data_IF_144300866246
#
_entry.id   IF_144300866246
#
_cell.length_a   1.000
_cell.length_b   1.000
_cell.length_c   1.000
_cell.angle_alpha   90.00
_cell.angle_beta   90.00
_cell.angle_gamma   90.00
#
_symmetry.space_group_name_H-M   'P 1'
#
loop_
_entity.id
_entity.type
_entity.pdbx_description
1 polymer ?
#
# COMPACT_ATOMS: atom_id res chain seq x y z
N UNK A 1 26.64 4.48 68.14
CA UNK A 1 26.63 5.56 67.02
C UNK A 1 28.24 6.08 68.18
N UNK A 2 29.49 5.84 67.45
CA UNK A 2 30.65 6.34 68.18
C UNK A 2 30.85 7.92 68.33
N UNK A 3 31.70 8.31 68.68
CA UNK A 3 31.55 10.19 68.88
C UNK A 3 32.69 10.39 67.98
N UNK A 4 33.38 9.64 67.20
CA UNK A 4 34.59 9.67 66.77
C UNK A 4 34.59 9.51 65.04
N UNK A 5 33.53 8.82 64.53
CA UNK A 5 33.29 8.82 63.03
C UNK A 5 33.06 9.88 62.62
N UNK A 6 33.71 10.37 61.70
CA UNK A 6 33.89 12.38 60.83
C UNK A 6 33.70 11.41 59.49
N UNK A 7 31.81 12.20 59.14
CA UNK A 7 31.42 12.13 57.26
C UNK A 7 31.57 13.23 56.75
N UNK A 8 31.70 12.96 55.63
CA UNK A 8 31.90 14.28 54.65
C UNK A 8 30.58 14.25 53.59
N UNK A 9 30.03 15.35 53.24
CA UNK A 9 28.67 14.88 52.40
C UNK A 9 29.32 16.33 51.42
N UNK A 10 29.49 15.75 50.10
CA UNK A 10 29.01 16.48 49.04
C UNK A 10 28.24 16.93 47.90
N UNK A 11 26.72 17.46 48.22
CA UNK A 11 26.33 17.75 46.97
C UNK A 11 26.97 18.25 45.80
N UNK A 12 26.34 17.77 44.70
CA UNK A 12 26.74 18.76 43.64
C UNK A 12 25.56 18.46 42.36
N UNK A 13 25.52 19.67 41.56
CA UNK A 13 24.31 19.92 40.52
C UNK A 13 25.03 19.72 39.17
N UNK A 14 24.93 18.79 38.73
CA UNK A 14 25.20 18.22 37.13
C UNK A 14 24.32 18.54 36.14
N UNK A 15 24.87 18.36 34.91
CA UNK A 15 23.83 18.44 33.47
C UNK A 15 24.96 17.13 32.65
N UNK A 16 24.49 16.00 32.44
CA UNK A 16 24.87 15.06 31.82
C UNK A 16 24.54 15.07 30.52
N UNK A 17 25.46 14.77 29.65
CA UNK A 17 25.11 14.40 28.20
C UNK A 17 25.61 12.89 28.42
N UNK A 18 25.14 11.47 28.14
CA UNK A 18 25.53 10.55 28.14
C UNK A 18 25.26 9.58 26.67
N UNK A 19 26.23 8.74 26.19
CA UNK A 19 25.74 8.21 25.18
C UNK A 19 24.53 6.86 25.65
N UNK A 20 23.80 6.54 24.28
CA UNK A 20 22.71 5.37 24.83
C UNK A 20 22.71 4.79 23.23
N UNK A 21 23.67 3.56 23.29
CA UNK A 21 23.53 2.12 22.21
C UNK A 21 21.63 2.05 22.40
N UNK A 22 21.65 2.96 20.71
CA UNK A 22 19.42 2.63 20.72
C UNK A 22 19.83 1.07 19.66
N UNK A 23 19.15 0.02 19.51
CA UNK A 23 18.78 -0.61 18.95
C UNK A 23 17.50 -0.61 18.28
N UNK A 24 17.17 0.09 16.60
CA UNK A 24 16.17 0.34 16.14
C UNK A 24 15.86 -0.48 15.42
N UNK A 25 15.59 -1.63 15.59
CA UNK A 25 14.73 -2.88 14.54
C UNK A 25 13.27 -2.86 14.81
N UNK A 26 12.61 -2.38 15.91
CA UNK A 26 11.20 -2.19 16.09
C UNK A 26 10.61 -0.69 16.18
N UNK A 27 11.58 -0.23 15.59
CA UNK A 27 11.28 1.35 15.55
C UNK A 27 9.93 1.28 14.56
N UNK A 28 9.26 2.41 14.99
CA UNK A 28 9.04 3.07 16.51
C UNK A 28 8.45 2.41 17.38
N UNK A 29 8.17 1.16 17.68
CA UNK A 29 7.55 0.93 18.71
C UNK A 29 8.16 0.62 19.93
N UNK A 30 9.45 0.85 19.86
CA UNK A 30 11.14 0.56 20.20
C UNK A 30 10.88 0.83 21.53
N UNK A 31 11.71 0.25 22.38
CA UNK A 31 12.21 0.50 24.35
C UNK A 31 13.79 0.42 24.29
N UNK A 32 14.00 1.29 24.89
CA UNK A 32 15.36 1.02 24.93
C UNK A 32 15.84 1.19 26.98
N UNK A 33 16.93 0.79 27.02
CA UNK A 33 17.66 0.98 28.34
C UNK A 33 18.89 1.52 28.20
N UNK A 34 19.03 3.34 28.50
CA UNK A 34 19.81 4.26 28.59
C UNK A 34 20.58 4.16 29.79
N UNK A 35 21.98 3.43 29.65
CA UNK A 35 22.67 3.44 30.80
C UNK A 35 23.75 4.59 31.22
N UNK A 36 23.44 5.31 32.34
CA UNK A 36 24.43 6.14 33.27
C UNK A 36 25.66 5.38 33.78
N UNK A 37 26.96 5.50 33.30
CA UNK A 37 27.91 4.65 33.65
C UNK A 37 29.05 5.78 34.46
N UNK A 38 29.27 6.20 35.75
CA UNK A 38 30.23 6.96 36.53
C UNK A 38 30.65 5.82 37.65
N UNK A 39 31.79 6.51 38.16
CA UNK A 39 33.10 6.02 38.53
C UNK A 39 34.41 6.50 38.84
N UNK A 40 35.89 6.15 39.72
CA UNK A 40 36.64 7.09 40.06
C UNK A 40 37.81 6.76 38.49
N UNK A 41 38.45 7.92 38.23
CA UNK A 41 38.85 7.75 36.99
C UNK A 41 40.28 7.13 37.47
N UNK A 42 41.00 7.87 38.52
CA UNK A 42 42.36 7.35 38.63
C UNK A 42 42.73 6.37 39.57
N UNK A 43 41.42 6.11 40.77
CA UNK A 43 41.96 5.45 42.14
C UNK A 43 40.94 3.82 41.64
N UNK A 44 41.67 2.62 41.78
CA UNK A 44 41.37 1.32 41.83
C UNK A 44 40.51 1.13 43.03
N UNK A 45 39.92 -0.23 42.80
CA UNK A 45 39.25 -1.16 44.05
C UNK A 45 40.20 -1.03 45.41
N UNK A 46 41.55 -1.14 44.98
CA UNK A 46 42.12 -1.04 46.17
C UNK A 46 42.54 0.21 47.23
N UNK A 47 42.30 1.22 46.41
CA UNK A 47 41.87 3.32 46.99
C UNK A 47 40.49 2.94 47.27
N UNK A 48 39.89 3.08 46.17
CA UNK A 48 38.36 3.96 46.72
C UNK A 48 37.35 2.48 45.74
N UNK A 49 36.09 2.21 46.76
CA UNK A 49 34.95 1.70 46.40
C UNK A 49 34.07 2.49 46.45
N UNK A 50 33.09 2.50 45.32
CA UNK A 50 31.90 3.47 44.95
C UNK A 50 30.57 2.22 45.73
N UNK A 51 29.94 2.70 46.40
CA UNK A 51 28.40 1.92 47.15
C UNK A 51 27.01 3.32 46.76
N UNK A 52 26.01 2.37 46.23
CA UNK A 52 24.69 3.28 46.46
C UNK A 52 24.62 3.18 48.09
N UNK A 53 24.26 4.91 48.24
CA UNK A 53 24.01 4.90 49.43
C UNK A 53 22.25 4.15 50.57
N UNK A 54 21.76 3.73 49.81
CA UNK A 54 20.35 3.31 50.20
C UNK A 54 20.49 1.92 49.48
N UNK A 55 19.40 1.27 49.76
CA UNK A 55 18.91 -0.07 48.31
C UNK A 55 19.21 0.11 47.10
N UNK A 56 19.58 -0.25 46.09
CA UNK A 56 19.27 -0.68 44.83
C UNK A 56 18.22 0.18 44.10
N UNK A 57 17.16 -0.73 44.70
CA UNK A 57 15.83 0.46 44.45
C UNK A 57 15.63 1.90 44.62
N UNK A 58 16.11 2.26 45.39
CA UNK A 58 15.91 3.33 46.18
C UNK A 58 17.07 4.73 46.18
N UNK A 59 18.33 4.55 45.47
CA UNK A 59 19.49 4.81 45.14
C UNK A 59 19.32 6.29 44.24
N UNK A 60 18.48 5.87 43.15
CA UNK A 60 18.13 6.55 42.06
C UNK A 60 17.07 7.45 41.92
N UNK A 61 16.85 8.31 42.69
CA UNK A 61 15.24 8.89 42.45
C UNK A 61 15.20 9.91 41.17
N UNK A 62 13.95 9.42 40.46
CA UNK A 62 13.42 10.42 39.31
C UNK A 62 12.25 11.50 39.99
N UNK A 63 12.27 12.93 40.00
CA UNK A 63 11.48 13.68 40.51
C UNK A 63 10.13 13.62 39.30
N UNK A 64 8.79 13.79 40.07
CA UNK A 64 7.72 13.59 39.27
C UNK A 64 7.21 14.24 38.36
N UNK A 65 7.69 15.61 38.51
CA UNK A 65 7.60 16.68 37.34
C UNK A 65 9.23 16.53 36.68
N UNK A 66 10.28 16.14 36.61
CA UNK A 66 11.64 15.99 36.09
C UNK A 66 11.38 15.34 34.35
N UNK A 67 10.40 14.46 34.25
CA UNK A 67 10.13 13.79 32.97
C UNK A 67 9.50 15.34 31.76
N UNK A 68 10.00 15.92 31.53
CA UNK A 68 9.92 16.71 30.12
C UNK A 68 10.39 16.05 29.10
N UNK A 69 10.26 15.03 28.63
CA UNK A 69 10.81 14.11 27.62
C UNK A 69 9.37 14.20 26.57
N UNK A 70 9.81 14.98 25.42
CA UNK A 70 8.47 15.09 24.39
C UNK A 70 8.53 13.53 23.62
N UNK A 71 9.54 12.89 22.98
CA UNK A 71 9.15 11.64 22.40
C UNK A 71 9.36 10.49 22.58
N UNK A 72 9.95 10.35 24.07
CA UNK A 72 9.65 8.96 24.98
C UNK A 72 8.77 9.32 26.40
N UNK A 73 8.69 8.45 26.79
CA UNK A 73 8.01 7.91 28.51
C UNK A 73 8.91 6.87 29.08
N UNK A 74 9.21 7.51 30.44
CA UNK A 74 10.14 7.20 31.26
C UNK A 74 9.48 5.79 31.88
N UNK A 75 9.84 4.79 31.71
CA UNK A 75 9.08 3.60 32.36
C UNK A 75 9.74 3.48 33.75
N UNK A 76 10.61 3.50 34.08
CA UNK A 76 11.61 3.53 35.27
C UNK A 76 13.14 3.75 35.27
N UNK A 77 13.74 2.70 36.22
CA UNK A 77 14.99 2.98 36.28
C UNK A 77 15.28 1.97 37.06
N UNK A 78 16.52 1.51 36.63
CA UNK A 78 17.53 -0.05 37.82
C UNK A 78 19.02 0.43 37.69
N UNK A 79 19.38 0.07 38.54
CA UNK A 79 20.57 0.16 39.10
C UNK A 79 21.23 -0.77 39.56
N UNK A 80 22.91 -1.31 38.85
CA UNK A 80 23.97 -1.65 39.17
C UNK A 80 25.32 -1.39 39.59
N UNK A 81 26.10 -2.55 40.13
CA UNK A 81 27.45 -2.06 40.01
C UNK A 81 28.06 -3.01 39.19
N UNK A 82 29.10 -2.84 38.56
CA UNK A 82 30.20 -3.36 37.47
C UNK A 82 31.11 -3.05 38.62
N UNK A 83 32.30 -4.33 38.21
CA UNK A 83 34.03 -4.18 38.04
C UNK A 83 34.24 -4.56 36.66
N UNK A 84 35.30 -3.34 36.14
CA UNK A 84 35.74 -3.31 34.94
C UNK A 84 37.25 -3.25 35.02
N UNK A 85 37.76 -4.18 34.62
CA UNK A 85 39.18 -4.29 34.72
C UNK A 85 39.95 -3.82 33.56
N UNK A 86 40.87 -2.75 33.70
CA UNK A 86 41.64 -2.13 32.58
C UNK A 86 43.16 -2.13 32.93
N UNK A 87 43.86 -2.06 32.45
CA UNK A 87 45.28 -1.82 32.43
C UNK A 87 46.07 -1.17 33.36
N UNK A 88 45.29 -0.46 34.15
CA UNK A 88 45.48 0.37 35.23
C UNK A 88 45.18 -0.29 36.84
N UNK A 89 44.44 -1.23 36.88
CA UNK A 89 43.72 -2.03 38.01
C UNK A 89 42.54 -2.29 37.40
N UNK A 90 41.55 -2.53 38.43
CA UNK A 90 40.26 -3.10 38.79
C UNK A 90 39.70 -2.16 39.00
N UNK A 91 38.08 -1.55 38.66
CA UNK A 91 37.74 -0.17 38.89
C UNK A 91 35.96 -0.43 39.40
N UNK A 92 35.36 -0.25 40.67
CA UNK A 92 33.87 0.28 40.47
C UNK A 92 33.21 1.04 39.38
N UNK A 93 32.35 0.45 38.69
CA UNK A 93 31.28 1.56 37.89
C UNK A 93 30.41 1.30 38.62
N UNK A 94 29.47 2.44 38.63
CA UNK A 94 28.47 2.32 39.23
C UNK A 94 27.21 2.35 38.04
N UNK A 95 25.84 1.82 37.19
CA UNK A 95 25.40 2.34 36.47
C UNK A 95 24.16 2.36 36.92
N UNK A 96 23.31 3.41 36.05
CA UNK A 96 21.45 3.43 36.49
C UNK A 96 20.94 3.58 34.61
N UNK A 97 20.28 2.39 34.79
CA UNK A 97 19.71 2.03 33.51
C UNK A 97 18.48 3.33 33.57
N UNK A 98 18.31 4.08 32.59
CA UNK A 98 16.76 4.59 32.46
C UNK A 98 15.81 3.67 31.12
N UNK A 99 14.65 2.90 31.88
CA UNK A 99 14.14 2.26 30.30
C UNK A 99 12.81 3.73 29.80
N UNK A 100 13.19 3.94 28.43
CA UNK A 100 12.89 4.87 27.41
C UNK A 100 11.87 4.20 26.82
N UNK A 101 10.75 4.35 26.89
CA UNK A 101 9.53 3.76 25.64
C UNK A 101 8.70 5.00 24.51
N UNK A 102 9.39 4.53 23.28
CA UNK A 102 8.87 5.93 22.71
C UNK A 102 7.48 5.85 22.47
N UNK A 103 7.28 7.46 22.10
CA UNK A 103 5.69 7.68 21.60
C UNK A 103 5.38 7.05 20.46
N UNK A 104 4.52 6.34 20.35
CA UNK A 104 4.15 6.33 18.86
C UNK A 104 3.35 7.12 17.92
N UNK A 105 2.51 8.14 18.53
CA UNK A 105 1.32 9.36 17.79
C UNK A 105 2.14 9.92 16.58
N UNK A 106 3.20 10.28 16.76
CA UNK A 106 3.77 11.36 15.84
C UNK A 106 3.78 10.75 14.52
N UNK A 107 4.21 9.10 14.59
CA UNK A 107 5.05 8.52 12.92
C UNK A 107 3.24 7.94 12.69
N UNK A 108 2.08 7.97 13.48
CA UNK A 108 1.24 7.16 13.48
C UNK A 108 0.65 8.49 12.23
N UNK A 109 0.74 9.57 12.94
CA UNK A 109 0.21 10.47 12.29
C UNK A 109 0.65 10.95 10.94
N UNK A 110 2.18 11.08 10.70
CA UNK A 110 2.67 11.58 9.71
C UNK A 110 3.12 10.84 8.29
N UNK A 111 3.16 9.25 9.06
CA UNK A 111 3.68 8.78 8.12
C UNK A 111 2.42 6.98 8.36
N UNK A 112 1.89 6.65 9.08
CA UNK A 112 1.40 5.54 8.89
C UNK A 112 0.08 5.53 8.15
N UNK A 113 -0.58 6.82 8.72
CA UNK A 113 -2.20 7.12 7.90
C UNK A 113 -1.82 7.88 6.48
N UNK A 114 -0.93 8.51 6.07
CA UNK A 114 -1.04 9.11 4.80
C UNK A 114 -0.59 7.76 4.26
N UNK A 115 0.49 6.79 4.26
CA UNK A 115 0.62 5.43 4.13
C UNK A 115 -0.37 4.56 3.58
N UNK A 116 -1.04 4.61 4.48
CA UNK A 116 -2.44 3.96 4.44
C UNK A 116 -3.78 4.73 3.22
N UNK A 117 -3.86 5.78 3.54
CA UNK A 117 -4.69 6.28 2.51
C UNK A 117 -4.14 6.25 1.39
N UNK A 118 -3.01 6.38 0.70
CA UNK A 118 -2.49 6.47 -0.33
C UNK A 118 -2.36 5.08 -1.06
N UNK A 119 -2.15 3.64 0.00
CA UNK A 119 -2.79 2.47 -0.47
C UNK A 119 -4.33 2.38 -0.92
N UNK A 120 -5.00 2.78 -0.14
CA UNK A 120 -6.63 2.94 -0.11
C UNK A 120 -6.87 3.41 -1.68
N UNK A 121 -6.43 4.71 -1.85
CA UNK A 121 -6.45 5.60 -2.79
C UNK A 121 -5.59 5.08 -4.01
N UNK A 122 -4.48 4.21 -4.29
CA UNK A 122 -4.28 3.06 -5.24
C UNK A 122 -5.52 2.06 -5.10
N UNK A 123 -6.24 1.75 -4.40
CA UNK A 123 -7.20 1.03 -4.79
C UNK A 123 -8.76 1.45 -5.23
N UNK A 124 -8.91 2.82 -4.91
CA UNK A 124 -10.56 3.32 -5.34
C UNK A 124 -9.96 3.28 -7.19
N UNK A 125 -9.06 3.48 -7.61
CA UNK A 125 -9.04 3.20 -9.07
C UNK A 125 -9.50 1.85 -9.70
N UNK A 126 -9.42 0.85 -9.30
CA UNK A 126 -10.12 -0.67 -9.45
C UNK A 126 -11.83 -0.12 -9.66
N UNK A 127 -12.44 0.83 -9.02
CA UNK A 127 -13.79 1.04 -9.68
C UNK A 127 -14.24 2.42 -10.27
N UNK A 128 -12.67 2.94 -10.64
CA UNK A 128 -13.34 3.76 -11.87
C UNK A 128 -13.30 2.79 -13.56
N UNK A 129 -14.08 3.17 -14.37
CA UNK A 129 -14.65 2.77 -15.74
C UNK A 129 -12.91 2.29 -16.25
N UNK A 130 -12.78 1.46 -17.06
CA UNK A 130 -12.15 1.06 -17.59
C UNK A 130 -11.71 1.89 -19.07
N UNK A 131 -12.49 2.75 -19.02
CA UNK A 131 -12.44 3.44 -21.08
C UNK A 131 -11.81 4.96 -20.57
N UNK A 132 -11.64 4.90 -19.15
CA UNK A 132 -10.96 6.63 -18.81
C UNK A 132 -9.21 5.94 -18.01
N UNK A 133 -8.55 5.57 -19.36
CA UNK A 133 -7.52 5.22 -19.27
C UNK A 133 -6.32 6.19 -18.37
N UNK A 134 -6.32 7.55 -19.47
CA UNK A 134 -5.64 8.73 -18.49
C UNK A 134 -6.19 8.96 -17.07
N UNK A 135 -6.90 8.43 -16.79
CA UNK A 135 -7.45 8.92 -15.15
C UNK A 135 -7.13 7.82 -14.32
N UNK A 136 -6.29 6.46 -14.55
CA UNK A 136 -6.36 5.49 -13.69
C UNK A 136 -4.77 5.16 -13.66
N UNK A 137 -4.28 5.82 -15.02
CA UNK A 137 -2.74 5.80 -15.43
C UNK A 137 -2.18 7.18 -13.97
N UNK A 138 -2.82 8.24 -13.98
CA UNK A 138 -2.42 9.29 -13.26
C UNK A 138 -2.58 8.70 -11.81
N UNK A 139 -3.70 8.50 -11.65
CA UNK A 139 -3.82 8.13 -10.25
C UNK A 139 -2.50 6.77 -9.87
N UNK A 140 -2.29 5.99 -10.47
CA UNK A 140 -1.18 4.76 -9.90
C UNK A 140 0.32 5.73 -10.01
N UNK A 141 0.46 6.22 -11.14
CA UNK A 141 1.95 7.20 -11.27
C UNK A 141 2.06 8.19 -9.78
N UNK A 142 0.81 8.90 -9.67
CA UNK A 142 1.22 10.23 -8.62
C UNK A 142 0.88 8.96 -6.80
N UNK A 143 0.25 8.14 -6.88
CA UNK A 143 0.50 7.49 -5.58
C UNK A 143 1.93 6.73 -5.53
N UNK A 144 2.46 5.88 -6.54
CA UNK A 144 3.68 5.86 -6.55
C UNK A 144 4.48 6.70 -6.35
N UNK A 145 4.29 7.89 -6.67
CA UNK A 145 5.23 9.17 -6.16
C UNK A 145 5.32 9.50 -4.98
N UNK A 146 3.81 9.64 -4.26
CA UNK A 146 3.33 10.21 -3.25
C UNK A 146 4.06 9.10 -2.28
N UNK A 147 4.16 7.84 -2.64
CA UNK A 147 5.03 6.86 -1.51
C UNK A 147 6.44 7.09 -1.54
N UNK A 148 7.10 7.34 -2.82
CA UNK A 148 8.42 7.15 -2.81
C UNK A 148 8.72 8.61 -2.02
N UNK A 149 7.95 9.84 -2.10
CA UNK A 149 7.66 10.82 -1.08
C UNK A 149 8.03 10.19 0.51
N UNK A 150 6.74 9.97 0.86
CA UNK A 150 6.93 9.68 2.18
C UNK A 150 7.66 8.94 2.60
N UNK A 151 8.28 7.74 1.52
CA UNK A 151 9.10 6.99 2.25
C UNK A 151 10.57 7.81 2.41
N UNK A 152 10.84 8.58 1.83
CA UNK A 152 12.08 9.11 2.02
C UNK A 152 12.09 10.68 2.90
N UNK A 153 10.87 10.92 2.99
CA UNK A 153 10.44 11.58 4.18
C UNK A 153 10.74 11.04 5.75
N UNK A 154 10.29 9.72 5.91
CA UNK A 154 10.16 8.27 7.03
C UNK A 154 11.75 8.90 7.50
N UNK A 155 12.41 8.24 6.08
CA UNK A 155 14.10 7.96 6.47
C UNK A 155 14.15 9.27 7.22
N UNK A 156 14.10 10.96 6.52
CA UNK A 156 14.79 11.80 6.82
C UNK A 156 14.91 11.79 8.58
N UNK A 157 13.32 11.45 8.88
CA UNK A 157 13.64 11.53 10.61
C UNK A 157 14.17 10.43 11.31
N UNK A 158 14.75 9.51 10.70
CA UNK A 158 15.90 8.53 11.67
C UNK A 158 17.05 9.00 11.65
N UNK A 159 18.26 8.61 12.46
CA UNK A 159 19.48 8.21 11.46
C UNK A 159 19.73 7.21 11.18
N UNK A 160 20.75 7.09 10.12
CA UNK A 160 20.98 6.19 9.19
C UNK A 160 22.05 4.94 9.69
N UNK A 161 20.31 4.03 9.81
CA UNK A 161 21.33 2.47 10.15
C UNK A 161 21.21 1.32 8.92
N UNK A 162 22.00 0.57 8.80
CA UNK A 162 22.05 -0.84 7.85
C UNK A 162 21.00 -1.59 7.59
N UNK A 163 20.47 -1.97 8.70
CA UNK A 163 19.19 -2.96 9.15
C UNK A 163 17.62 -2.09 8.84
N UNK A 164 17.31 -3.10 8.25
CA UNK A 164 15.41 -2.74 8.16
C UNK A 164 14.37 -2.20 9.48
N UNK A 165 14.11 -1.64 9.78
CA UNK A 165 13.10 -0.93 10.82
C UNK A 165 11.73 -1.16 10.48
N UNK A 166 10.81 -1.75 11.31
CA UNK A 166 9.28 -1.96 11.45
C UNK A 166 8.64 -1.32 10.38
N UNK A 167 9.28 0.44 10.74
CA UNK A 167 8.68 1.04 9.94
C UNK A 167 8.88 1.07 7.97
N UNK A 168 9.93 0.74 7.92
CA UNK A 168 10.63 0.33 7.07
C UNK A 168 10.20 -0.70 6.26
N UNK A 169 9.84 -1.72 6.53
CA UNK A 169 8.88 -3.12 6.06
C UNK A 169 7.64 -2.66 5.94
N UNK A 170 6.64 -1.85 6.93
CA UNK A 170 5.49 -1.48 6.59
C UNK A 170 5.12 -0.48 5.36
N UNK A 171 6.25 0.53 5.03
CA UNK A 171 6.57 1.47 3.60
C UNK A 171 7.04 0.21 2.75
N UNK A 172 7.62 -0.39 2.82
CA UNK A 172 7.93 -1.35 1.07
C UNK A 172 6.75 -2.56 1.35
N UNK A 173 5.29 -2.94 2.35
CA UNK A 173 5.19 -3.71 1.93
C UNK A 173 3.74 -2.93 1.07
N UNK A 174 3.31 -1.21 1.73
CA UNK A 174 2.74 -0.95 1.45
C UNK A 174 3.22 0.05 -0.29
N UNK A 175 4.23 0.18 -0.49
CA UNK A 175 4.77 0.41 -1.66
C UNK A 175 4.48 -0.94 -2.39
N UNK A 176 4.34 -2.19 -2.36
CA UNK A 176 4.46 -3.25 -3.09
C UNK A 176 3.08 -3.41 -3.77
N UNK A 177 2.08 -2.88 -2.53
CA UNK A 177 0.19 -2.78 -2.90
C UNK A 177 -0.16 -1.60 -3.88
N UNK A 178 0.94 -0.57 -3.70
CA UNK A 178 0.79 0.89 -4.74
C UNK A 178 1.19 -0.06 -5.91
N UNK A 179 2.44 -0.87 -6.01
CA UNK A 179 3.04 -1.40 -7.68
C UNK A 179 2.31 -2.24 -8.47
N UNK A 180 1.46 -2.96 -7.24
CA UNK A 180 0.35 -4.14 -7.81
C UNK A 180 -0.67 -3.47 -8.30
N UNK A 181 -0.86 -2.53 -7.83
CA UNK A 181 -2.44 -1.80 -8.39
C UNK A 181 -1.75 -1.38 -9.43
N UNK A 182 -0.85 -0.34 -10.18
CA UNK A 182 -0.26 0.22 -11.12
C UNK A 182 -0.25 -1.52 -12.29
N UNK A 183 0.51 -2.58 -12.11
CA UNK A 183 0.39 -4.24 -12.60
C UNK A 183 -0.52 -4.51 -13.25
N UNK A 184 -2.15 -4.21 -12.36
CA UNK A 184 -3.31 -4.84 -12.38
C UNK A 184 -3.73 -3.84 -13.77
N UNK A 185 -3.58 -2.40 -13.35
CA UNK A 185 -3.84 -1.59 -14.86
C UNK A 185 -3.25 -1.59 -15.78
N UNK A 186 -2.10 -2.13 -16.24
CA UNK A 186 -0.99 -2.48 -17.08
C UNK A 186 -1.94 -3.72 -18.10
N UNK A 187 -1.91 -5.02 -17.15
CA UNK A 187 -2.75 -6.14 -17.36
C UNK A 187 -3.85 -6.03 -18.18
N UNK A 188 -5.16 -5.13 -17.15
CA UNK A 188 -6.56 -4.89 -17.75
C UNK A 188 -6.31 -4.29 -19.01
N UNK A 189 -5.75 -3.09 -19.59
CA UNK A 189 -5.21 -2.31 -20.59
C UNK A 189 -4.85 -3.21 -21.70
N UNK A 190 -4.10 -4.04 -20.94
CA UNK A 190 -3.55 -4.81 -22.50
C UNK A 190 -4.13 -5.54 -22.71
N UNK A 191 -5.55 -6.66 -22.20
CA UNK A 191 -6.41 -7.30 -21.87
C UNK A 191 -7.61 -6.88 -23.09
N UNK A 192 -7.31 -5.28 -22.33
CA UNK A 192 -9.17 -4.51 -22.94
C UNK A 192 -8.29 -4.17 -24.77
N UNK A 193 -7.14 -4.16 -25.16
CA UNK A 193 -6.63 -3.97 -26.27
C UNK A 193 -6.70 -4.96 -26.77
N UNK A 194 -6.05 -5.85 -26.77
CA UNK A 194 -5.61 -6.99 -27.33
C UNK A 194 -7.37 -7.32 -27.60
N UNK A 195 -8.61 -7.57 -26.76
CA UNK A 195 -9.62 -8.12 -26.96
C UNK A 195 -10.31 -7.14 -27.99
N UNK A 196 -10.19 -5.70 -27.88
CA UNK A 196 -10.71 -4.88 -28.77
C UNK A 196 -9.94 -5.13 -30.46
N UNK A 197 -8.98 -5.18 -30.52
CA UNK A 197 -8.19 -5.75 -31.75
C UNK A 197 -8.85 -7.07 -32.60
N UNK A 198 -8.91 -7.82 -31.58
CA UNK A 198 -9.99 -9.08 -32.16
C UNK A 198 -11.22 -8.85 -32.34
N UNK A 199 -11.86 -8.31 -31.48
CA UNK A 199 -13.04 -7.75 -31.79
C UNK A 199 -13.25 -7.58 -33.19
N UNK A 200 -12.13 -6.55 -33.66
CA UNK A 200 -12.50 -5.58 -34.81
C UNK A 200 -12.00 -6.36 -36.30
N UNK A 201 -11.15 -7.62 -35.47
CA UNK A 201 -10.73 -8.40 -36.77
C UNK A 201 -12.19 -9.11 -37.16
N UNK A 202 -12.67 -9.63 -36.07
CA UNK A 202 -14.22 -10.15 -36.42
C UNK A 202 -14.87 -9.83 -37.04
N UNK A 203 -15.28 -8.56 -36.71
CA UNK A 203 -16.51 -7.18 -37.36
C UNK A 203 -15.51 -7.48 -38.88
N UNK A 204 -14.64 -6.66 -38.85
CA UNK A 204 -14.18 -7.03 -40.40
C UNK A 204 -14.56 -8.10 -41.06
N UNK A 205 -14.26 -9.45 -40.77
CA UNK A 205 -14.52 -10.77 -41.21
C UNK A 205 -15.81 -10.77 -41.76
N UNK A 206 -16.68 -10.88 -40.49
CA UNK A 206 -18.27 -10.94 -41.31
C UNK A 206 -18.37 -9.57 -41.62
N UNK A 207 -18.22 -8.78 -42.38
CA UNK A 207 -18.51 -7.77 -42.99
C UNK A 207 -18.06 -8.11 -44.43
N UNK A 208 -17.20 -8.82 -44.47
CA UNK A 208 -16.64 -9.39 -46.23
C UNK A 208 -17.67 -10.20 -46.10
N UNK A 209 -17.66 -11.70 -45.64
CA UNK A 209 -18.75 -12.38 -45.73
C UNK A 209 -20.08 -11.58 -46.31
N UNK A 210 -20.71 -11.26 -45.23
CA UNK A 210 -21.58 -10.12 -45.86
C UNK A 210 -21.93 -9.48 -47.08
N UNK A 211 -21.25 -8.75 -47.49
CA UNK A 211 -20.84 -7.97 -48.83
C UNK A 211 -20.33 -9.47 -49.74
N UNK A 212 -19.82 -10.52 -49.55
CA UNK A 212 -19.97 -11.59 -50.41
C UNK A 212 -21.28 -12.20 -50.77
N UNK A 213 -21.59 -12.54 -49.91
CA UNK A 213 -23.65 -12.73 -49.92
C UNK A 213 -24.37 -11.85 -51.05
N UNK A 214 -23.88 -10.54 -50.62
CA UNK A 214 -24.93 -9.38 -51.18
C UNK A 214 -24.95 -9.45 -52.92
N UNK A 215 -23.14 -10.25 -53.04
CA UNK A 215 -22.74 -9.80 -54.67
C UNK A 215 -23.59 -11.35 -54.97
N UNK A 216 -23.32 -12.14 -54.23
CA UNK A 216 -23.57 -13.80 -54.57
C UNK A 216 -25.11 -13.88 -54.87
N UNK A 217 -26.31 -12.81 -54.33
CA UNK A 217 -27.63 -12.69 -54.41
C UNK A 217 -28.04 -11.94 -55.42
N UNK A 218 -27.15 -10.79 -55.76
CA UNK A 218 -27.17 -9.43 -57.16
C UNK A 218 -26.65 -10.38 -58.38
N UNK A 219 -25.90 -11.32 -58.43
CA UNK A 219 -25.84 -11.93 -59.50
C UNK A 219 -26.86 -13.02 -60.09
N UNK A 220 -28.26 -13.24 -59.94
CA UNK A 220 -28.52 -13.91 -60.12
C UNK A 220 -29.54 -13.52 -61.39
N UNK A 221 -29.89 -12.24 -62.05
CA UNK A 221 -31.03 -11.91 -62.81
C UNK A 221 -30.49 -11.36 -63.58
N UNK A 222 -29.24 -12.09 -64.47
CA UNK A 222 -28.81 -12.40 -65.66
C UNK A 222 -28.48 -13.63 -66.59
N UNK A 223 -29.56 -13.95 -66.93
CA UNK A 223 -30.17 -14.94 -67.97
C UNK A 223 -30.98 -15.49 -68.38
N UNK A 224 -31.98 -14.89 -69.30
CA UNK A 224 -32.47 -15.75 -70.14
C UNK A 224 -33.82 -15.39 -71.11
N UNK A 225 -32.89 -15.56 -72.44
CA UNK A 225 -33.94 -15.79 -73.57
C UNK A 225 -34.49 -14.11 -74.78
N UNK A 226 -33.30 -14.40 -75.83
CA UNK A 226 -33.31 -13.70 -77.32
C UNK A 226 -34.73 -14.29 -78.00
N UNK A 227 -35.12 -13.69 -78.87
CA UNK A 227 -35.70 -14.11 -80.41
C UNK A 227 -37.02 -13.98 -80.40
N UNK A 228 -37.68 -13.39 -81.26
CA UNK A 228 -38.46 -13.16 -82.46
C UNK A 228 -39.92 -12.61 -82.48
N UNK A 229 -39.79 -11.29 -83.33
CA UNK A 229 -40.71 -10.81 -84.02
C UNK A 229 -42.21 -10.86 -84.47
N UNK A 230 -42.55 -10.46 -84.59
CA UNK A 230 -43.45 -9.35 -85.35
C UNK A 230 -45.15 -8.63 -84.87
N UNK A 231 -45.29 -7.33 -85.19
CA UNK A 231 -46.38 -6.34 -84.90
C UNK A 231 -47.62 -6.71 -85.72
N UNK A 232 -48.60 -6.47 -85.89
CA UNK A 232 -49.16 -5.18 -85.82
C UNK A 232 -50.68 -4.65 -84.95
N UNK A 233 -50.68 -3.42 -84.70
CA UNK A 233 -51.49 -2.48 -84.29
C UNK A 233 -52.51 -2.22 -85.17
N UNK A 234 -53.78 -1.85 -84.85
CA UNK A 234 -54.27 -0.75 -83.79
C UNK A 234 -55.59 -0.89 -82.95
N UNK A 235 -55.74 -0.25 -82.11
CA UNK A 235 -56.67 1.00 -81.72
C UNK A 235 -57.02 1.06 -80.31
N UNK A 236 -56.94 1.99 -79.75
CA UNK A 236 -57.81 3.02 -78.72
C UNK A 236 -59.22 3.21 -79.01
N UNK A 237 -60.06 3.34 -78.34
CA UNK A 237 -59.95 4.20 -76.90
C UNK A 237 -60.50 3.92 -75.73
N UNK A 238 -59.60 4.70 -74.94
CA UNK A 238 -60.79 5.26 -73.52
C UNK A 238 -61.48 4.96 -72.54
N UNK A 239 -61.21 4.77 -71.54
CA UNK A 239 -61.34 5.90 -70.33
C UNK A 239 -62.48 5.46 -69.81
N UNK A 240 -62.47 4.83 -67.92
CA UNK A 240 -63.28 5.46 -66.64
C UNK A 240 -62.81 4.35 -65.61
N UNK A 241 -61.87 5.05 -64.92
CA UNK A 241 -61.74 4.65 -63.73
C UNK A 241 -63.05 5.38 -63.05
N UNK A 242 -63.48 4.94 -61.58
CA UNK A 242 -62.93 4.43 -60.87
C UNK A 242 -63.70 3.53 -59.95
N UNK A 243 -63.50 2.52 -59.20
CA UNK A 243 -63.83 3.27 -57.73
C UNK A 243 -63.97 1.61 -56.99
N UNK A 244 -63.10 1.32 -55.97
CA UNK A 244 -63.69 1.33 -54.40
C UNK A 244 -63.47 -0.41 -53.91
N UNK A 245 -62.84 -0.69 -52.84
CA UNK A 245 -62.99 -1.73 -51.33
C UNK A 245 -62.65 -3.01 -51.36
N UNK A 246 -61.27 -3.71 -51.29
CA UNK A 246 -61.65 -4.31 -50.01
C UNK A 246 -60.27 -4.93 -49.53
N UNK A 247 -60.45 -4.45 -47.94
CA UNK A 247 -59.29 -4.26 -47.25
C UNK A 247 -59.09 -6.40 -47.48
N UNK A 248 -57.50 -6.37 -46.72
CA UNK A 248 -56.98 -7.65 -46.02
C UNK A 248 -55.45 -6.78 -45.94
N UNK A 249 -55.47 -6.98 -44.25
CA UNK A 249 -54.12 -7.06 -43.49
C UNK A 249 -54.02 -8.64 -43.13
N UNK A 250 -53.31 -9.17 -43.27
CA UNK A 250 -52.32 -9.49 -42.41
C UNK A 250 -50.52 -8.97 -42.10
N UNK A 251 -50.48 -8.63 -40.73
CA UNK A 251 -49.30 -7.99 -40.57
C UNK A 251 -47.83 -9.12 -40.42
N UNK A 252 -46.86 -9.04 -40.37
CA UNK A 252 -45.40 -8.90 -40.94
C UNK A 252 -44.58 -10.27 -40.28
N UNK A 253 -43.68 -10.77 -41.61
CA UNK A 253 -43.30 -12.01 -41.53
C UNK A 253 -41.70 -11.29 -40.61
N UNK A 254 -41.51 -11.67 -39.36
CA UNK A 254 -40.26 -11.49 -38.70
C UNK A 254 -39.22 -12.03 -40.04
N UNK A 255 -38.36 -10.86 -40.10
CA UNK A 255 -36.87 -11.62 -40.08
C UNK A 255 -36.01 -11.85 -39.00
N UNK A 256 -35.89 -13.42 -38.48
CA UNK A 256 -35.14 -13.67 -37.35
C UNK A 256 -33.63 -13.09 -37.48
N UNK A 257 -33.91 -11.75 -36.62
CA UNK A 257 -32.18 -11.08 -36.55
C UNK A 257 -31.18 -12.32 -35.52
N UNK A 258 -30.89 -13.50 -36.32
CA UNK A 258 -29.74 -14.19 -35.77
C UNK A 258 -28.60 -13.53 -35.48
N UNK A 259 -29.13 -13.02 -33.82
CA UNK A 259 -27.50 -11.96 -33.29
C UNK A 259 -26.28 -12.84 -33.15
N UNK A 260 -25.43 -12.48 -33.93
CA UNK A 260 -23.85 -13.43 -33.58
C UNK A 260 -23.17 -13.67 -32.62
N UNK A 261 -23.61 -14.70 -31.88
CA UNK A 261 -23.27 -14.60 -30.14
C UNK A 261 -21.76 -15.06 -30.23
N UNK A 262 -21.21 -14.33 -30.23
CA UNK A 262 -19.59 -14.17 -30.06
C UNK A 262 -18.53 -13.41 -29.85
N UNK A 263 -18.77 -12.24 -28.63
CA UNK A 263 -18.07 -11.59 -28.45
C UNK A 263 -17.94 -11.83 -26.61
N UNK A 264 -18.87 -12.30 -25.87
CA UNK A 264 -19.04 -12.66 -24.51
C UNK A 264 -18.05 -13.10 -23.67
N UNK A 265 -17.28 -14.17 -24.13
CA UNK A 265 -16.21 -14.64 -23.35
C UNK A 265 -14.78 -14.02 -23.01
N UNK A 266 -14.28 -13.16 -23.76
CA UNK A 266 -13.24 -12.48 -23.87
C UNK A 266 -13.53 -11.11 -22.73
N UNK A 267 -14.59 -10.44 -23.18
CA UNK A 267 -15.03 -9.14 -22.02
C UNK A 267 -15.35 -9.74 -20.36
N UNK A 268 -16.24 -10.98 -20.52
CA UNK A 268 -16.13 -11.54 -19.36
C UNK A 268 -15.03 -11.89 -18.45
N UNK A 269 -14.05 -12.09 -19.13
CA UNK A 269 -12.91 -12.51 -17.94
C UNK A 269 -12.26 -11.10 -17.83
N UNK A 270 -12.04 -9.74 -18.82
CA UNK A 270 -11.25 -8.53 -17.72
C UNK A 270 -12.60 -8.34 -16.87
N UNK A 271 -13.68 -8.24 -17.02
CA UNK A 271 -14.19 -7.59 -15.81
C UNK A 271 -14.60 -8.75 -14.52
N UNK A 272 -13.66 -10.10 -15.06
CA UNK A 272 -13.35 -10.61 -13.34
C UNK A 272 -12.62 -10.38 -12.48
N UNK A 273 -10.94 -10.06 -13.42
CA UNK A 273 -10.23 -9.26 -12.84
C UNK A 273 -10.19 -8.41 -12.28
N UNK A 274 -10.79 -7.17 -12.36
CA UNK A 274 -11.07 -5.53 -11.63
C UNK A 274 -12.13 -6.14 -10.95
N UNK A 275 -13.31 -7.31 -10.64
CA UNK A 275 -14.29 -7.73 -9.31
C UNK A 275 -13.16 -8.65 -8.47
N UNK A 276 -12.39 -9.13 -9.23
CA UNK A 276 -11.99 -10.20 -7.98
C UNK A 276 -10.74 -9.05 -6.98
N UNK A 277 -9.91 -7.98 -7.98
CA UNK A 277 -8.61 -7.28 -7.55
C UNK A 277 -9.19 -6.30 -5.91
N UNK A 278 -10.90 -5.48 -6.56
CA UNK A 278 -11.77 -4.78 -5.84
C UNK A 278 -11.95 -5.75 -4.35
N UNK A 279 -11.67 -7.30 -4.11
CA UNK A 279 -11.77 -7.80 -2.96
C UNK A 279 -10.44 -8.06 -2.38
N UNK A 280 -9.68 -8.84 -3.50
CA UNK A 280 -8.22 -9.56 -2.87
C UNK A 280 -7.80 -8.41 -2.05
N UNK A 281 -7.46 -7.55 -3.10
CA UNK A 281 -6.77 -6.30 -2.54
C UNK A 281 -6.79 -5.29 -1.06
N UNK A 282 -8.06 -4.88 -0.69
CA UNK A 282 -8.52 -4.87 0.17
C UNK A 282 -8.16 -5.48 1.49
N UNK A 283 -8.92 -6.54 1.13
CA UNK A 283 -8.78 -7.70 2.30
C UNK A 283 -7.53 -8.22 2.72
N UNK A 284 -6.48 -8.41 1.42
CA UNK A 284 -4.69 -8.83 2.06
C UNK A 284 -4.56 -7.30 2.93
N UNK A 285 -4.68 -6.30 1.94
CA UNK A 285 -3.91 -5.21 3.04
C UNK A 285 -4.37 -5.14 4.80
N UNK A 286 -5.77 -5.66 4.66
CA UNK A 286 -6.65 -5.17 5.90
C UNK A 286 -5.76 -6.44 6.67
N UNK A 287 -6.12 -7.98 6.15
CA UNK A 287 -4.84 -8.83 6.75
C UNK A 287 -3.59 -8.47 7.48
N UNK A 288 -3.13 -7.87 6.30
CA UNK A 288 -1.47 -7.35 6.86
C UNK A 288 -1.29 -6.40 8.03
N UNK A 289 -2.03 -5.60 7.88
CA UNK A 289 -2.71 -4.25 8.72
C UNK A 289 -2.89 -4.63 10.53
N UNK A 290 -3.78 -5.94 10.34
CA UNK A 290 -3.87 -6.50 11.79
C UNK A 290 -2.54 -7.06 12.13
N UNK A 291 -1.86 -8.23 11.31
CA UNK A 291 -0.61 -8.51 11.52
C UNK A 291 0.53 -7.92 11.91
N UNK A 292 0.42 -6.86 11.15
CA UNK A 292 1.90 -6.15 11.63
C UNK A 292 0.97 -5.14 13.35
N UNK A 293 0.28 -4.84 13.15
CA UNK A 293 -0.13 -4.02 14.51
C UNK A 293 -0.14 -5.08 15.66
N UNK A 294 -0.60 -6.21 15.66
CA UNK A 294 -0.81 -7.65 16.29
C UNK A 294 0.85 -7.74 17.01
N UNK A 295 1.60 -7.86 16.12
CA UNK A 295 2.90 -8.52 16.29
C UNK A 295 3.82 -7.54 17.04
N UNK A 296 4.06 -6.20 16.29
CA UNK A 296 4.84 -5.31 16.79
C UNK A 296 4.42 -4.24 17.85
N UNK A 297 3.00 -4.37 18.11
CA UNK A 297 2.37 -3.38 19.67
C UNK A 297 2.60 -4.61 20.65
N UNK A 298 2.26 -6.32 20.65
CA UNK A 298 2.38 -7.16 21.56
C UNK A 298 3.85 -7.30 21.84
N UNK A 299 4.87 -6.87 20.91
CA UNK A 299 6.26 -7.45 21.48
C UNK A 299 6.93 -6.66 22.40
N UNK A 300 6.74 -7.60 23.61
CA UNK A 300 7.28 -7.55 25.14
C UNK A 300 8.44 -6.72 24.68
N UNK A 301 8.85 -5.43 24.85
CA UNK A 301 10.45 -4.95 24.79
C UNK A 301 11.38 -5.64 25.77
N UNK A 302 12.40 -6.55 25.08
CA UNK A 302 13.79 -7.33 25.41
C UNK A 302 14.40 -6.06 25.97
N UNK A 303 14.45 -5.68 27.49
CA UNK A 303 14.76 -4.71 28.01
C UNK A 303 16.34 -5.59 28.38
N UNK A 304 17.37 -5.65 27.60
CA UNK A 304 18.42 -6.10 28.28
C UNK A 304 19.28 -4.67 29.17
N UNK A 305 19.37 -5.19 29.85
CA UNK A 305 20.00 -4.39 30.97
C UNK A 305 21.65 -4.84 30.87
#
# INVERSE_FOLDING_TARGET
RNKNDVFFLLPHRLTISAECPMQLEDFPMDAHACPLKFGSYAYPNSEVIYVWTNSTTTSVVVAEDGSRLNQYHLMGQTVGTENISTSTGEYTIMTAHFHLKRKIGYFVIQTYLPCIMTVILSQVSFWLNRESVPARTVFGVTTVLTMTTLSISARNSLPKVAYATAMDWFIAVCYAFVFSALIEFATVNYFTKRSWAWDGKKALEAAKIKKKERQLLGNKSTNTYSTGKLTPAPNMPKDSAPAVISNAAPAPVKSAEEKPAESKKTYNSISKIDKMSRIIFPVLFGTFNLVYWATYLNREPVIKG
#
